data_IF_170712439610
#
_entry.id   IF_170712439610
#
_cell.length_a   1.000
_cell.length_b   1.000
_cell.length_c   1.000
_cell.angle_alpha   90.00
_cell.angle_beta   90.00
_cell.angle_gamma   90.00
#
_symmetry.space_group_name_H-M   'P 1'
#
loop_
_entity.id
_entity.type
_entity.pdbx_description
1 polymer ?
#
# COMPACT_ATOMS: atom_id res chain seq x y z
N UNK A 1 35.13 3.74 -11.01
CA UNK A 1 33.37 3.79 -11.29
C UNK A 1 33.05 2.74 -10.84
N UNK A 2 32.10 3.20 -10.21
CA UNK A 2 30.85 2.04 -9.83
C UNK A 2 30.87 0.62 -11.15
N UNK A 3 30.95 -0.79 -10.41
CA UNK A 3 30.40 -1.88 -11.94
C UNK A 3 29.02 -1.56 -12.06
N UNK A 4 28.73 -1.73 -13.14
CA UNK A 4 27.20 -1.58 -13.46
C UNK A 4 25.96 -2.85 -12.65
N UNK A 5 26.55 -3.36 -12.53
CA UNK A 5 25.66 -4.70 -11.15
C UNK A 5 25.34 -3.64 -9.83
N UNK A 6 25.75 -2.40 -9.66
CA UNK A 6 25.56 -1.53 -8.20
C UNK A 6 24.73 -0.36 -9.03
N UNK A 7 24.56 -0.20 -10.04
CA UNK A 7 24.20 0.83 -10.59
C UNK A 7 22.73 1.54 -10.26
N UNK A 8 21.90 0.29 -9.99
CA UNK A 8 19.98 0.74 -9.64
C UNK A 8 20.40 0.75 -7.94
N UNK A 9 21.36 0.66 -7.52
CA UNK A 9 21.15 0.87 -5.76
C UNK A 9 21.18 2.73 -5.83
N UNK A 10 21.75 3.60 -7.11
CA UNK A 10 21.69 4.94 -6.32
C UNK A 10 20.54 5.70 -7.48
N UNK A 11 19.36 4.79 -7.96
CA UNK A 11 18.06 5.11 -8.47
C UNK A 11 16.83 5.06 -7.85
N UNK A 12 16.51 6.67 -7.76
CA UNK A 12 15.31 6.58 -6.94
C UNK A 12 14.10 5.71 -6.64
N UNK A 13 13.50 5.30 -5.29
CA UNK A 13 12.55 4.07 -5.45
C UNK A 13 10.85 4.89 -5.43
N UNK A 14 10.15 4.52 -6.16
CA UNK A 14 8.30 4.90 -6.30
C UNK A 14 7.88 3.85 -5.70
N UNK A 15 6.89 4.66 -4.79
CA UNK A 15 6.42 4.12 -3.76
C UNK A 15 4.80 4.00 -4.46
N UNK A 16 3.71 2.72 -4.61
CA UNK A 16 2.64 2.85 -5.23
C UNK A 16 1.45 2.06 -4.54
N UNK A 17 0.37 2.64 -4.62
CA UNK A 17 -0.41 1.79 -3.71
C UNK A 17 -1.16 1.20 -5.18
N UNK A 18 -1.90 0.48 -5.54
CA UNK A 18 -3.39 0.02 -6.66
C UNK A 18 -4.68 -0.38 -5.71
N UNK A 19 -5.84 -0.16 -6.59
CA UNK A 19 -6.87 -0.86 -5.77
C UNK A 19 -7.32 -1.55 -7.39
N UNK A 20 -7.97 -2.73 -7.32
CA UNK A 20 -8.89 -2.93 -8.45
C UNK A 20 -9.99 -4.00 -7.71
N UNK A 21 -10.54 -4.36 -8.55
CA UNK A 21 -12.40 -5.61 -8.12
C UNK A 21 -11.96 -6.99 -9.49
N UNK A 22 -12.58 -7.55 -9.13
CA UNK A 22 -12.71 -9.37 -9.88
C UNK A 22 -13.86 -9.28 -10.14
N UNK A 23 -13.72 -9.71 -11.29
CA UNK A 23 -15.36 -10.38 -11.63
C UNK A 23 -16.08 -11.02 -10.76
N UNK A 24 -17.44 -11.19 -11.10
CA UNK A 24 -18.31 -12.25 -10.02
C UNK A 24 -18.23 -13.58 -10.63
N UNK A 25 -18.37 -14.59 -9.91
CA UNK A 25 -18.12 -16.11 -10.51
C UNK A 25 -16.74 -16.75 -10.45
N UNK A 26 -15.39 -16.19 -10.13
CA UNK A 26 -14.46 -16.22 -10.82
C UNK A 26 -13.94 -17.80 -9.84
N UNK A 27 -13.68 -18.76 -10.84
CA UNK A 27 -13.72 -20.51 -10.25
C UNK A 27 -11.87 -19.84 -9.27
N UNK A 28 -11.70 -20.77 -8.11
CA UNK A 28 -10.08 -20.84 -7.76
C UNK A 28 -9.20 -21.19 -8.27
N UNK A 29 -9.34 -21.98 -9.44
CA UNK A 29 -8.23 -22.48 -10.18
C UNK A 29 -7.79 -21.23 -10.84
N UNK A 30 -8.57 -20.96 -11.42
CA UNK A 30 -8.09 -19.56 -12.32
C UNK A 30 -7.58 -18.03 -12.25
N UNK A 31 -8.37 -18.05 -10.54
CA UNK A 31 -7.51 -16.91 -9.50
C UNK A 31 -6.08 -17.30 -8.85
N UNK A 32 -5.76 -18.54 -8.91
CA UNK A 32 -4.63 -19.48 -8.41
C UNK A 32 -3.77 -19.54 -9.28
N UNK A 33 -3.97 -19.22 -11.03
CA UNK A 33 -3.72 -19.63 -12.21
C UNK A 33 -2.88 -17.86 -12.05
N UNK A 34 -3.54 -17.33 -11.97
CA UNK A 34 -3.57 -15.65 -12.63
C UNK A 34 -2.39 -15.46 -11.33
N UNK A 35 -2.83 -15.68 -9.67
CA UNK A 35 -2.15 -15.10 -8.72
C UNK A 35 -0.51 -15.68 -8.52
N UNK A 36 -0.32 -16.83 -9.69
CA UNK A 36 0.58 -17.86 -9.66
C UNK A 36 1.56 -17.01 -10.75
N UNK A 37 1.34 -16.48 -11.60
CA UNK A 37 1.93 -15.53 -13.04
C UNK A 37 2.66 -14.31 -12.44
N UNK A 38 1.88 -13.76 -11.90
CA UNK A 38 1.33 -12.39 -11.32
C UNK A 38 2.82 -12.36 -10.51
N UNK A 39 3.05 -13.34 -9.53
CA UNK A 39 4.21 -13.72 -8.58
C UNK A 39 5.52 -14.16 -9.50
N UNK A 40 5.57 -14.62 -9.93
CA UNK A 40 6.70 -14.74 -11.48
C UNK A 40 6.64 -13.72 -12.21
N UNK A 41 6.22 -13.13 -12.54
CA UNK A 41 6.25 -11.93 -13.04
C UNK A 41 7.55 -10.94 -12.40
N UNK A 42 6.30 -10.94 -11.01
CA UNK A 42 7.23 -9.56 -10.13
C UNK A 42 8.42 -9.85 -9.82
N UNK A 43 8.48 -11.24 -9.47
CA UNK A 43 10.13 -11.75 -9.01
C UNK A 43 10.95 -11.70 -10.03
N UNK A 44 10.55 -12.17 -11.11
CA UNK A 44 11.73 -11.55 -12.21
C UNK A 44 11.98 -9.77 -12.42
N UNK A 45 11.14 -8.80 -12.20
CA UNK A 45 11.52 -7.94 -12.42
C UNK A 45 12.36 -7.63 -10.65
N UNK A 46 11.90 -8.34 -9.69
CA UNK A 46 12.72 -7.95 -8.26
C UNK A 46 14.29 -8.51 -9.04
N UNK A 47 14.46 -9.50 -9.65
CA UNK A 47 16.11 -9.90 -10.31
C UNK A 47 17.05 -9.21 -10.88
N UNK A 48 15.84 -8.41 -11.94
CA UNK A 48 16.35 -7.10 -12.67
C UNK A 48 16.62 -6.53 -12.15
N UNK A 49 16.19 -6.26 -10.51
CA UNK A 49 16.74 -4.81 -9.84
C UNK A 49 15.91 -3.50 -10.49
N UNK A 50 14.58 -3.92 -11.07
CA UNK A 50 13.45 -3.19 -11.51
C UNK A 50 11.96 -2.55 -10.46
N UNK A 51 12.25 -3.92 -9.41
CA UNK A 51 11.39 -3.63 -8.30
C UNK A 51 12.12 -4.40 -6.83
N UNK A 52 11.99 -3.88 -5.79
CA UNK A 52 12.02 -4.11 -4.33
C UNK A 52 11.08 -4.80 -4.38
N UNK A 53 9.84 -4.19 -3.80
CA UNK A 53 9.11 -5.60 -3.62
C UNK A 53 7.76 -4.94 -4.31
N UNK A 54 7.31 -6.44 -4.26
CA UNK A 54 5.12 -6.34 -4.79
C UNK A 54 4.77 -7.30 -3.57
N UNK A 55 3.57 -6.56 -3.23
CA UNK A 55 2.45 -7.54 -2.17
C UNK A 55 0.95 -7.04 -2.67
N UNK A 56 0.77 -8.38 -3.16
CA UNK A 56 -0.97 -8.49 -3.86
C UNK A 56 -1.81 -8.74 -2.45
N UNK A 57 -2.53 -8.10 -1.86
CA UNK A 57 -3.29 -8.47 -1.06
C UNK A 57 -4.86 -8.71 -1.42
N UNK A 58 -6.21 -8.97 -1.18
CA UNK A 58 -7.40 -9.51 -0.98
C UNK A 58 -8.56 -9.43 -0.04
N UNK A 59 -9.39 -8.67 -0.33
CA UNK A 59 -11.01 -8.78 0.78
C UNK A 59 -11.86 -8.70 -0.49
N UNK A 60 -12.73 -10.23 0.34
CA UNK A 60 -13.29 -10.90 -1.05
C UNK A 60 -13.29 -10.44 -2.41
N UNK A 61 -13.95 -9.58 -2.97
CA UNK A 61 -13.45 -9.02 -4.75
C UNK A 61 -12.21 -8.00 -4.84
N UNK A 62 -12.05 -7.37 -4.02
CA UNK A 62 -10.74 -6.23 -3.95
C UNK A 62 -10.13 -6.88 -3.70
N UNK A 63 -8.72 -6.48 -4.47
CA UNK A 63 -7.65 -7.18 -4.83
C UNK A 63 -6.68 -5.00 -4.46
N UNK A 64 -5.68 -5.14 -3.42
CA UNK A 64 -5.01 -3.88 -3.19
C UNK A 64 -3.63 -4.56 -3.30
N UNK A 65 -2.95 -3.60 -4.53
CA UNK A 65 -1.29 -4.06 -4.46
C UNK A 65 -0.43 -3.20 -3.87
N UNK A 66 0.45 -3.35 -3.51
CA UNK A 66 1.57 -2.39 -2.95
C UNK A 66 2.79 -2.55 -4.12
N UNK A 67 3.48 -1.74 -4.43
CA UNK A 67 4.41 -1.98 -5.45
C UNK A 67 5.95 -0.91 -4.69
N UNK A 68 7.42 -1.35 -4.73
CA UNK A 68 8.49 -0.02 -4.64
C UNK A 68 8.91 -0.77 -5.72
N UNK A 69 9.00 0.36 -7.41
CA UNK A 69 9.55 0.10 -8.43
C UNK A 69 11.16 1.44 -8.22
N UNK A 70 11.98 0.93 -8.81
CA UNK A 70 13.60 1.40 -8.96
C UNK A 70 13.28 2.32 -10.79
N UNK A 71 14.26 3.44 -10.07
CA UNK A 71 14.02 4.55 -11.46
C UNK A 71 12.95 5.06 -11.56
N UNK A 72 11.64 4.65 -11.95
CA UNK A 72 10.56 4.60 -12.60
C UNK A 72 9.00 3.90 -12.14
N UNK A 73 7.94 4.95 -11.99
CA UNK A 73 6.83 4.00 -11.06
C UNK A 73 6.74 3.21 -12.81
N UNK A 74 6.01 2.15 -11.65
CA UNK A 74 6.02 0.52 -12.41
C UNK A 74 4.35 0.87 -12.99
N UNK A 75 3.32 0.69 -13.79
CA UNK A 75 2.16 -0.07 -13.67
C UNK A 75 1.90 -0.91 -13.55
N UNK A 76 0.62 -1.57 -13.14
CA UNK A 76 0.12 -2.74 -12.87
C UNK A 76 -0.27 -3.32 -13.72
N UNK A 77 -0.68 -2.99 -15.01
CA UNK A 77 -1.11 -3.46 -15.88
C UNK A 77 -0.31 -4.22 -17.33
N UNK A 78 -0.55 -5.28 -16.99
CA UNK A 78 -0.37 -6.73 -18.46
C UNK A 78 1.43 -7.05 -17.06
N UNK A 79 1.33 -7.14 -16.13
CA UNK A 79 2.31 -7.68 -15.06
C UNK A 79 1.71 -9.13 -14.83
N UNK A 80 0.41 -9.15 -14.93
CA UNK A 80 -0.61 -10.60 -15.56
C UNK A 80 -1.57 -10.27 -16.14
N UNK A 81 -1.54 -10.98 -17.40
CA UNK A 81 -2.65 -11.00 -18.74
C UNK A 81 -3.80 -11.56 -17.75
N UNK A 82 -3.26 -12.96 -17.05
CA UNK A 82 -4.24 -13.64 -16.63
C UNK A 82 -5.22 -13.32 -15.45
N UNK A 83 -4.51 -12.42 -14.78
CA UNK A 83 -5.09 -11.59 -13.74
C UNK A 83 -6.09 -10.42 -14.35
N UNK A 84 -5.13 -9.74 -14.82
CA UNK A 84 -6.31 -8.56 -15.95
C UNK A 84 -7.38 -8.94 -16.36
N UNK A 85 -7.25 -10.23 -17.30
CA UNK A 85 -8.52 -10.68 -17.43
C UNK A 85 -9.58 -11.21 -16.68
N UNK A 86 -9.54 -11.43 -15.23
CA UNK A 86 -10.22 -11.49 -14.05
C UNK A 86 -10.71 -9.96 -13.41
N UNK A 87 -10.01 -8.75 -14.18
CA UNK A 87 -10.32 -7.98 -13.35
C UNK A 87 -11.91 -7.13 -13.91
N UNK A 88 -12.37 -6.61 -13.03
CA UNK A 88 -13.59 -5.41 -13.66
C UNK A 88 -12.99 -4.25 -14.45
N UNK A 89 -13.30 -3.96 -15.55
CA UNK A 89 -12.65 -2.64 -15.75
C UNK A 89 -13.54 -1.01 -14.85
N UNK A 90 -12.59 -0.43 -14.79
CA UNK A 90 -13.29 1.22 -13.91
C UNK A 90 -13.27 1.76 -15.31
N UNK A 91 -14.14 2.63 -14.64
CA UNK A 91 -14.58 3.87 -16.10
C UNK A 91 -12.83 4.30 -16.51
N UNK A 92 -12.59 4.75 -17.86
CA UNK A 92 -11.17 6.03 -18.05
C UNK A 92 -11.49 6.81 -17.55
N UNK A 93 -9.92 7.09 -17.46
CA UNK A 93 -9.56 8.67 -16.65
C UNK A 93 -10.18 9.75 -17.33
N UNK A 94 -10.28 10.76 -16.83
CA UNK A 94 -10.38 12.13 -17.76
C UNK A 94 -9.14 12.07 -18.60
N UNK A 95 -8.94 12.82 -20.29
CA UNK A 95 -8.10 12.22 -21.22
C UNK A 95 -7.56 11.01 -21.49
N UNK A 96 -7.84 9.62 -20.84
CA UNK A 96 -7.73 8.68 -21.09
C UNK A 96 -8.55 7.71 -22.03
N UNK A 97 -8.10 6.89 -23.30
CA UNK A 97 -9.11 6.56 -24.39
C UNK A 97 -9.91 5.31 -23.82
N UNK A 98 -9.14 4.68 -22.52
CA UNK A 98 -9.64 3.16 -22.30
C UNK A 98 -9.55 3.07 -20.88
N UNK A 99 -10.64 1.91 -20.96
CA UNK A 99 -10.95 1.81 -19.00
C UNK A 99 -9.99 0.96 -18.68
N UNK A 100 -9.72 1.42 -17.20
CA UNK A 100 -8.85 1.14 -16.34
C UNK A 100 -9.26 -0.17 -15.46
N UNK A 101 -8.13 -1.10 -15.18
CA UNK A 101 -8.50 -2.33 -14.62
C UNK A 101 -7.90 -1.81 -12.85
N UNK A 102 -6.53 -1.24 -12.94
CA UNK A 102 -6.24 -0.72 -11.71
C UNK A 102 -6.42 0.80 -11.51
N UNK A 103 -6.87 1.22 -10.34
CA UNK A 103 -6.92 2.32 -9.91
C UNK A 103 -5.53 2.48 -8.61
N UNK A 104 -5.07 3.86 -9.15
CA UNK A 104 -3.84 4.46 -8.74
C UNK A 104 -4.42 4.90 -7.05
N UNK A 105 -4.02 4.54 -6.28
CA UNK A 105 -4.23 4.91 -4.67
C UNK A 105 -3.45 6.05 -4.21
N UNK A 106 -3.88 7.34 -3.83
CA UNK A 106 -3.32 8.30 -3.55
C UNK A 106 -2.54 8.46 -2.05
N UNK A 107 -1.27 8.39 -2.01
CA UNK A 107 -0.32 8.15 -0.78
C UNK A 107 -0.79 9.12 0.03
N UNK A 108 -0.91 9.18 1.45
CA UNK A 108 -0.88 10.59 2.29
C UNK A 108 -0.10 10.14 3.40
N UNK A 109 -0.36 9.11 4.14
CA UNK A 109 0.30 9.30 4.84
C UNK A 109 1.51 7.95 5.20
N UNK A 110 3.00 8.52 5.49
CA UNK A 110 4.19 7.53 5.38
C UNK A 110 5.05 8.06 6.82
N UNK A 111 6.23 7.25 7.40
CA UNK A 111 7.07 7.30 8.21
C UNK A 111 7.99 7.75 7.96
N UNK A 112 8.41 7.43 6.82
CA UNK A 112 9.64 7.81 5.68
C UNK A 112 9.94 7.96 4.07
N UNK A 113 10.25 8.41 3.80
CA UNK A 113 10.35 8.16 2.22
C UNK A 113 12.00 7.90 1.82
N UNK A 114 11.98 6.93 0.76
CA UNK A 114 12.68 6.38 0.18
C UNK A 114 14.08 7.51 -0.57
N UNK A 115 15.17 7.48 -0.64
CA UNK A 115 16.30 7.98 -1.29
C UNK A 115 16.53 7.43 -2.11
N UNK A 116 16.90 6.24 -2.06
CA UNK A 116 17.87 5.40 -3.19
C UNK A 116 17.09 4.29 -2.73
N UNK A 117 17.44 3.54 -4.00
CA UNK A 117 17.06 1.89 -3.98
C UNK A 117 18.31 1.05 -2.58
N UNK A 118 19.66 1.66 -3.00
CA UNK A 118 20.60 1.11 -1.73
C UNK A 118 19.68 1.21 -0.42
N UNK A 119 19.83 2.39 0.20
CA UNK A 119 19.27 2.93 1.07
C UNK A 119 17.92 1.96 1.42
N UNK A 120 16.91 2.06 0.18
CA UNK A 120 15.45 1.19 0.97
C UNK A 120 15.55 0.09 1.04
N UNK A 121 17.02 -1.09 0.31
CA UNK A 121 16.49 -2.49 0.82
C UNK A 121 16.55 -2.95 1.98
N UNK A 122 15.46 -4.05 2.36
CA UNK A 122 15.49 -5.02 3.29
C UNK A 122 16.92 -5.63 3.87
N UNK A 123 17.01 -5.52 4.88
CA UNK A 123 18.25 -6.68 5.27
C UNK A 123 17.29 -8.13 5.59
N UNK A 124 17.93 -9.10 5.32
CA UNK A 124 18.14 -10.45 4.85
C UNK A 124 16.85 -10.74 5.66
N UNK A 125 16.00 -11.10 6.07
CA UNK A 125 14.80 -11.37 7.23
C UNK A 125 13.84 -10.08 7.67
N UNK A 126 13.01 -9.58 6.15
CA UNK A 126 11.99 -8.48 6.64
C UNK A 126 11.08 -9.51 6.98
N UNK A 127 10.49 -9.04 8.04
CA UNK A 127 9.43 -9.78 8.87
C UNK A 127 8.12 -10.28 7.63
N UNK A 128 6.69 -10.70 8.30
CA UNK A 128 5.59 -10.97 7.12
C UNK A 128 5.12 -9.35 6.77
N UNK A 129 4.62 -9.49 5.66
CA UNK A 129 4.13 -8.08 4.92
C UNK A 129 2.41 -8.33 5.39
N UNK A 130 1.95 -6.90 5.59
CA UNK A 130 0.79 -7.26 5.73
C UNK A 130 -0.01 -5.75 5.21
N UNK A 131 -1.16 -6.31 4.77
CA UNK A 131 -2.49 -5.47 4.08
C UNK A 131 -3.31 -4.70 5.12
N UNK A 132 -3.80 -3.97 5.31
CA UNK A 132 -4.81 -3.36 5.91
C UNK A 132 -6.03 -2.37 5.53
N UNK A 133 -7.12 -2.55 5.60
CA UNK A 133 -7.73 -1.46 4.89
C UNK A 133 -8.96 -0.71 5.95
N UNK A 134 -8.83 0.14 5.72
CA UNK A 134 -10.67 0.88 6.73
C UNK A 134 -11.16 2.29 5.96
N UNK A 135 -12.21 2.02 6.30
CA UNK A 135 -13.47 2.97 5.46
C UNK A 135 -13.43 4.22 6.02
N UNK A 136 -13.49 5.21 5.37
CA UNK A 136 -13.47 6.43 6.20
C UNK A 136 -15.46 6.71 5.36
N UNK A 137 -16.02 7.75 6.77
CA UNK A 137 -17.24 8.31 6.82
C UNK A 137 -17.37 9.26 5.32
N UNK A 138 -18.27 9.42 4.26
CA UNK A 138 -17.85 10.18 3.98
C UNK A 138 -17.98 11.49 3.92
N UNK A 139 -18.38 12.31 5.52
CA UNK A 139 -18.43 13.65 5.92
C UNK A 139 -17.10 13.93 6.93
N UNK A 140 -16.37 12.49 7.03
CA UNK A 140 -15.34 13.00 7.48
C UNK A 140 -13.77 13.00 6.59
N UNK A 141 -14.30 12.43 5.48
CA UNK A 141 -12.61 12.35 4.15
C UNK A 141 -11.67 13.24 4.67
N UNK A 142 -12.22 14.54 4.12
CA UNK A 142 -11.90 16.24 4.30
C UNK A 142 -10.65 16.14 5.55
N UNK A 143 -11.69 16.35 6.26
CA UNK A 143 -10.40 16.12 8.22
C UNK A 143 -9.57 15.42 8.15
N UNK A 144 -9.64 14.49 7.85
CA UNK A 144 -9.20 13.06 8.37
C UNK A 144 -7.84 13.03 7.27
N UNK A 145 -7.92 13.60 6.03
CA UNK A 145 -6.94 13.79 5.25
C UNK A 145 -5.88 15.14 5.69
N UNK A 146 -6.58 15.68 6.34
CA UNK A 146 -6.25 17.22 6.58
C UNK A 146 -5.08 16.72 7.71
N UNK A 147 -5.67 16.49 8.93
CA UNK A 147 -4.96 15.79 10.15
C UNK A 147 -3.89 15.30 9.96
N UNK A 148 -3.91 14.14 8.97
CA UNK A 148 -2.34 13.46 8.07
C UNK A 148 -1.68 13.92 7.76
N UNK A 149 -2.06 14.95 7.12
CA UNK A 149 -1.51 15.89 5.59
C UNK A 149 -0.31 16.83 6.80
N UNK A 150 -1.09 17.23 7.76
CA UNK A 150 -0.56 18.36 8.74
C UNK A 150 0.64 17.43 9.54
N UNK A 151 -0.06 16.28 9.84
CA UNK A 151 1.52 15.28 10.77
C UNK A 151 2.49 15.46 10.00
N UNK A 152 2.67 14.63 8.67
CA UNK A 152 3.53 14.02 8.05
C UNK A 152 4.70 15.80 7.58
N UNK A 153 3.84 16.68 7.65
CA UNK A 153 4.67 17.90 7.27
C UNK A 153 5.37 18.50 8.01
N UNK A 154 4.90 18.19 9.61
CA UNK A 154 5.69 18.37 10.74
C UNK A 154 6.78 17.73 10.75
N UNK A 155 6.95 16.80 10.03
CA UNK A 155 8.34 15.94 9.74
C UNK A 155 8.75 15.72 11.62
N UNK A 156 7.69 15.38 12.15
CA UNK A 156 8.16 14.52 13.58
C UNK A 156 7.65 13.39 13.56
N UNK A 157 7.27 12.61 12.77
CA UNK A 157 6.41 11.39 12.95
C UNK A 157 7.84 10.25 13.22
N UNK A 158 7.45 9.64 13.86
CA UNK A 158 8.27 8.59 14.26
C UNK A 158 7.62 6.65 13.64
N UNK A 159 8.08 5.88 13.04
CA UNK A 159 7.20 5.13 13.19
C UNK A 159 7.80 3.85 12.29
N UNK A 160 7.16 2.96 11.69
CA UNK A 160 7.60 1.48 10.81
C UNK A 160 7.87 2.04 9.80
N UNK A 161 9.70 2.03 8.91
CA UNK A 161 9.70 2.79 7.70
C UNK A 161 8.93 2.18 6.75
N UNK A 162 8.90 1.06 6.30
CA UNK A 162 8.14 0.74 5.39
C UNK A 162 6.63 0.59 5.68
N UNK A 163 5.83 1.22 6.04
CA UNK A 163 4.80 1.98 6.81
C UNK A 163 4.14 3.04 5.49
N UNK A 164 3.47 2.72 4.85
CA UNK A 164 2.65 3.37 3.90
C UNK A 164 0.96 3.54 3.90
N UNK A 165 0.06 4.82 3.99
CA UNK A 165 -1.08 4.51 3.84
C UNK A 165 -1.90 5.43 2.67
N UNK A 166 -2.65 5.29 1.66
CA UNK A 166 -2.97 5.35 0.71
C UNK A 166 -4.36 5.34 0.53
N UNK A 167 -4.82 6.37 -0.29
CA UNK A 167 -6.57 6.53 0.10
C UNK A 167 -7.06 5.96 -1.80
N UNK A 168 -8.27 5.59 -2.02
CA UNK A 168 -9.07 6.08 -3.08
C UNK A 168 -10.65 6.17 -2.32
N UNK A 169 -10.93 7.05 -3.16
CA UNK A 169 -12.52 7.78 -2.39
C UNK A 169 -12.31 8.02 -0.45
N UNK A 170 -12.95 7.32 -0.59
CA UNK A 170 -13.54 6.82 1.09
C UNK A 170 -12.89 5.37 1.89
N UNK A 171 -11.70 4.75 0.97
CA UNK A 171 -11.09 3.62 1.12
C UNK A 171 -9.57 3.74 1.34
N UNK A 172 -9.37 3.36 2.44
CA UNK A 172 -8.04 3.39 3.13
C UNK A 172 -7.51 1.91 2.67
N UNK A 173 -6.61 1.95 2.37
CA UNK A 173 -5.25 0.43 2.16
C UNK A 173 -3.67 1.04 2.41
N UNK A 174 -3.97 0.53 4.09
CA UNK A 174 -2.40 0.08 4.69
C UNK A 174 -0.98 -0.90 4.05
N UNK A 175 -0.03 -0.59 3.20
CA UNK A 175 1.01 -1.66 3.59
C UNK A 175 1.91 -1.41 4.87
N UNK A 176 2.45 -2.76 5.60
CA UNK A 176 2.79 -2.98 6.52
C UNK A 176 4.33 -3.93 6.64
N UNK A 177 4.95 -3.94 6.97
CA UNK A 177 5.70 -5.04 7.14
C UNK A 177 6.29 -5.18 9.00
N UNK A 178 6.57 -6.42 9.28
CA UNK A 178 6.86 -6.43 10.48
C UNK A 178 8.48 -6.80 10.79
N UNK A 179 8.94 -6.45 11.62
CA UNK A 179 8.55 -5.93 13.26
C UNK A 179 7.78 -5.16 13.22
N UNK A 180 6.93 -4.68 13.26
CA UNK A 180 6.14 -3.82 13.74
C UNK A 180 6.04 -3.45 15.02
N UNK A 181 7.26 -1.72 14.98
CA UNK A 181 7.15 -1.35 16.23
C UNK A 181 6.06 -0.51 16.87
N UNK A 182 4.68 0.10 16.48
CA UNK A 182 4.21 0.97 16.68
C UNK A 182 2.62 0.73 16.29
N UNK A 183 1.76 0.53 16.64
CA UNK A 183 0.41 0.71 16.15
C UNK A 183 -0.42 2.18 15.60
N UNK A 184 0.31 2.77 16.78
CA UNK A 184 -0.27 4.55 16.25
C UNK A 184 0.81 5.44 16.16
N UNK A 185 0.21 6.24 15.73
CA UNK A 185 1.15 7.54 15.56
C UNK A 185 1.40 8.08 16.48
N UNK A 186 2.96 8.03 16.21
CA UNK A 186 3.62 8.56 17.45
C UNK A 186 4.93 9.71 16.82
N UNK A 187 5.70 10.21 17.74
CA UNK A 187 6.07 11.56 17.46
C UNK A 187 7.60 11.56 18.00
N UNK A 188 8.50 12.06 17.75
CA UNK A 188 9.70 12.39 18.14
C UNK A 188 9.35 12.76 19.57
N UNK A 189 10.52 12.08 20.50
CA UNK A 189 10.13 12.14 22.46
C UNK A 189 10.99 13.34 22.57
N UNK A 190 9.88 13.58 23.29
CA UNK A 190 10.54 15.52 23.98
C UNK A 190 10.34 16.69 23.27
N UNK A 191 9.56 16.27 21.94
CA UNK A 191 9.48 17.53 20.94
C UNK A 191 7.87 17.62 20.70
N UNK A 192 6.50 18.83 21.27
CA UNK A 192 5.84 19.19 21.26
C UNK A 192 5.14 19.16 20.17
N UNK A 193 3.95 18.47 19.61
CA UNK A 193 3.30 17.89 18.21
C UNK A 193 2.28 18.83 18.49
N UNK A 194 1.78 20.11 18.03
CA UNK A 194 0.62 20.61 18.38
C UNK A 194 -0.69 20.12 17.16
N UNK A 195 0.09 19.26 15.91
CA UNK A 195 -0.62 18.39 15.02
C UNK A 195 -1.55 17.25 15.38
N UNK A 196 -0.38 16.84 16.45
CA UNK A 196 -1.03 15.47 17.10
C UNK A 196 -1.98 15.61 18.28
N UNK A 197 -1.81 16.81 18.85
CA UNK A 197 -2.35 17.02 20.04
C UNK A 197 -4.12 17.36 18.96
N UNK A 198 -4.35 18.10 18.28
CA UNK A 198 -5.28 18.26 17.42
C UNK A 198 -6.10 17.13 17.03
N UNK A 199 -5.19 15.93 16.52
CA UNK A 199 -5.83 14.79 15.87
C UNK A 199 -6.20 14.26 17.25
N UNK A 200 -5.91 14.03 18.21
CA UNK A 200 -5.92 13.32 19.26
C UNK A 200 -6.92 13.75 19.82
N UNK A 201 -7.47 14.93 19.86
CA UNK A 201 -8.43 15.97 20.35
C UNK A 201 -9.75 15.47 19.68
N UNK A 202 -10.04 15.20 18.80
CA UNK A 202 -11.45 15.24 17.54
C UNK A 202 -11.76 13.50 17.64
N UNK A 203 -11.26 12.65 18.47
CA UNK A 203 -11.76 11.48 18.47
C UNK A 203 -11.24 10.68 17.07
N UNK A 204 -9.83 10.44 17.12
CA UNK A 204 -10.07 9.25 15.24
C UNK A 204 -10.82 8.48 15.02
N UNK A 205 -11.29 7.39 15.91
CA UNK A 205 -12.35 6.25 15.73
C UNK A 205 -13.56 7.22 15.18
N UNK A 206 -13.67 8.48 15.49
CA UNK A 206 -15.18 8.80 15.03
C UNK A 206 -15.35 9.13 12.91
N UNK A 207 -13.80 9.22 13.00
CA UNK A 207 -13.87 9.10 11.45
C UNK A 207 -14.33 7.89 10.39
N UNK A 208 -14.19 6.71 10.71
CA UNK A 208 -13.95 5.74 10.56
C UNK A 208 -15.76 4.79 10.24
N UNK A 209 -16.29 3.72 9.50
CA UNK A 209 -17.44 3.18 9.61
C UNK A 209 -16.54 1.85 10.19
N UNK A 210 -17.26 0.92 10.96
CA UNK A 210 -16.70 0.05 11.56
C UNK A 210 -17.32 -1.04 10.79
N UNK A 211 -16.56 -2.26 10.81
CA UNK A 211 -16.78 -3.69 10.06
C UNK A 211 -17.20 -4.61 11.07
N UNK A 212 -18.08 -5.47 10.64
CA UNK A 212 -18.18 -6.69 11.64
C UNK A 212 -17.54 -7.34 12.21
N UNK A 213 -17.94 -7.56 13.43
CA UNK A 213 -16.91 -8.09 14.22
C UNK A 213 -16.09 -9.34 14.20
N UNK A 214 -16.86 -10.11 13.74
CA UNK A 214 -15.59 -11.56 12.61
C UNK A 214 -14.70 -10.60 11.77
N UNK A 215 -14.86 -9.44 11.45
CA UNK A 215 -14.01 -8.88 10.09
C UNK A 215 -12.76 -8.13 10.91
N UNK A 216 -12.72 -7.69 12.11
CA UNK A 216 -12.09 -6.65 12.65
C UNK A 216 -10.63 -7.22 13.24
N UNK A 217 -10.14 -6.69 12.92
CA UNK A 217 -8.40 -6.86 13.29
C UNK A 217 -8.34 -6.79 14.71
N UNK A 218 -7.05 -7.07 14.98
CA UNK A 218 -6.48 -7.06 16.41
C UNK A 218 -6.48 -5.31 17.04
N UNK A 219 -6.16 -4.51 15.87
CA UNK A 219 -5.63 -3.23 16.44
C UNK A 219 -6.93 -2.46 16.95
N UNK A 220 -8.34 -1.97 15.77
CA UNK A 220 -9.07 -1.74 16.30
C UNK A 220 -10.67 -2.17 15.64
N UNK A 221 -11.97 -1.83 15.95
CA UNK A 221 -13.06 -2.03 15.27
C UNK A 221 -13.07 -1.77 13.58
N UNK A 222 -11.97 -0.67 13.29
CA UNK A 222 -11.89 0.10 11.66
C UNK A 222 -11.55 -0.36 10.77
N UNK A 223 -10.64 -1.85 11.41
CA UNK A 223 -9.47 -2.21 10.48
C UNK A 223 -9.61 -3.58 10.24
N UNK A 224 -9.57 -3.52 8.74
CA UNK A 224 -9.45 -5.25 8.52
C UNK A 224 -8.13 -5.95 7.83
N UNK A 225 -7.82 -6.73 8.65
CA UNK A 225 -6.09 -7.25 8.00
C UNK A 225 -6.45 -8.06 6.57
N UNK A 226 -5.73 -7.75 5.75
CA UNK A 226 -5.99 -8.64 4.38
C UNK A 226 -4.74 -9.64 4.36
N UNK A 227 -5.58 -11.02 3.76
CA UNK A 227 -4.22 -12.02 3.90
C UNK A 227 -3.63 -11.56 2.21
N UNK A 228 -2.12 -11.90 2.65
CA UNK A 228 -1.46 -11.50 1.31
C UNK A 228 -1.84 -13.16 0.24
N UNK A 229 -2.07 -12.58 -1.00
CA UNK A 229 -2.45 -13.89 -2.02
C UNK A 229 -1.03 -13.80 -3.04
N UNK A 230 -0.25 -13.16 -3.52
CA UNK A 230 0.75 -13.24 -4.43
C UNK A 230 1.70 -11.97 -4.14
N UNK A 231 2.54 -12.09 -4.55
CA UNK A 231 3.80 -10.84 -4.90
C UNK A 231 5.23 -11.47 -4.95
N UNK A 232 6.48 -10.62 -4.43
CA UNK A 232 7.75 -11.01 -4.88
C UNK A 232 8.22 -11.78 -3.30
N UNK A 233 8.85 -12.96 -3.89
CA UNK A 233 9.53 -14.01 -3.00
C UNK A 233 10.42 -12.99 -1.54
N UNK A 234 10.62 -13.03 -0.48
CA UNK A 234 11.09 -13.04 0.81
C UNK A 234 12.71 -13.59 0.43
#
# INVERSE_FOLDING_TARGET
>A
MPSESLAWQICPVVRASFHAVLHSGIDAVSLAAAMQEFSQTVEGLRQAHQLLTASLFRYQAHLFLYLESVGTALAPDGLSPLLDALLCPWPAAVGEALPRRWVAMQPYFYHDIPTTAGDWLRERHSGAQHGRIAVLKPDKWCSYMEYHLKLVSEGLLEGDRWHLISVQENLLFSYLEEPRTHVNIRHKPGVPSAELQEWLAVDPESHFEHFAKEQQGPDAPNFVYLPRCAGTHE
#
